data_IF_123046449901
#
_entry.id   IF_123046449901
#
_cell.length_a   1.000
_cell.length_b   1.000
_cell.length_c   1.000
_cell.angle_alpha   90.00
_cell.angle_beta   90.00
_cell.angle_gamma   90.00
#
_symmetry.space_group_name_H-M   'P 1'
#
loop_
_entity.id
_entity.type
_entity.pdbx_description
1 polymer ?
#
# COMPACT_ATOMS: atom_id res chain seq x y z
N UNK A 1 -4.28 9.09 -24.24
CA UNK A 1 -3.97 9.07 -22.83
C UNK A 1 -4.38 7.81 -22.71
N UNK A 2 -3.33 6.90 -21.92
CA UNK A 2 -3.80 5.86 -20.91
C UNK A 2 -4.97 5.93 -20.31
N UNK A 3 -6.05 4.86 -20.31
CA UNK A 3 -7.12 5.01 -19.35
C UNK A 3 -6.98 3.28 -18.39
N UNK A 4 -6.90 4.12 -17.15
CA UNK A 4 -7.02 2.78 -16.19
C UNK A 4 -7.98 3.01 -15.39
N UNK A 5 -9.06 1.86 -15.23
CA UNK A 5 -10.02 1.39 -14.38
C UNK A 5 -9.46 1.06 -12.98
N UNK A 6 -9.59 1.40 -12.12
CA UNK A 6 -8.81 0.99 -10.85
C UNK A 6 -9.85 0.93 -9.49
N UNK A 7 -10.63 -0.42 -8.83
CA UNK A 7 -11.08 -0.07 -7.56
C UNK A 7 -10.26 -0.80 -6.48
N UNK A 8 -10.71 -0.60 -5.15
CA UNK A 8 -10.69 -1.12 -3.70
C UNK A 8 -11.71 -2.52 -3.84
N UNK A 9 -11.66 -3.35 -3.57
CA UNK A 9 -12.34 -4.12 -3.41
C UNK A 9 -13.42 -3.96 -1.96
N UNK A 10 -14.56 -4.39 -2.06
CA UNK A 10 -15.73 -4.43 -0.96
C UNK A 10 -15.78 -2.62 -0.62
N UNK A 11 -16.58 -2.49 0.16
CA UNK A 11 -16.59 -1.38 0.85
C UNK A 11 -16.09 -1.85 2.12
N UNK A 12 -16.75 -0.21 3.15
CA UNK A 12 -15.73 -0.79 4.74
C UNK A 12 -17.00 -1.56 5.51
N UNK A 13 -18.19 -1.53 4.91
CA UNK A 13 -18.97 -2.22 5.85
C UNK A 13 -20.01 -3.91 5.43
N UNK A 14 -18.91 -4.11 4.47
CA UNK A 14 -19.08 -5.11 3.43
C UNK A 14 -19.33 -6.60 4.52
N UNK A 15 -19.96 -7.36 4.66
CA UNK A 15 -20.17 -8.64 5.31
C UNK A 15 -19.19 -9.38 5.31
N UNK A 16 -18.43 -10.08 6.08
CA UNK A 16 -17.63 -11.28 6.26
C UNK A 16 -16.08 -10.25 6.04
N UNK A 17 -15.78 -9.44 5.01
CA UNK A 17 -14.51 -8.95 4.65
C UNK A 17 -13.92 -8.09 5.55
N UNK A 18 -13.37 -9.29 6.60
CA UNK A 18 -12.57 -8.46 8.20
C UNK A 18 -11.75 -9.31 8.52
N UNK A 19 -10.59 -8.89 8.95
CA UNK A 19 -9.50 -9.38 9.65
C UNK A 19 -10.55 -10.47 10.69
N UNK A 20 -9.94 -11.34 11.37
CA UNK A 20 -10.51 -12.25 12.57
C UNK A 20 -10.80 -11.24 14.16
N UNK A 21 -9.83 -10.31 14.07
CA UNK A 21 -10.22 -9.18 14.82
C UNK A 21 -11.02 -8.18 14.44
N UNK A 22 -11.12 -8.21 13.54
CA UNK A 22 -12.27 -7.17 12.91
C UNK A 22 -11.75 -5.63 11.93
N UNK A 23 -10.85 -5.92 11.22
CA UNK A 23 -10.30 -4.87 10.38
C UNK A 23 -10.83 -5.21 9.37
N UNK A 24 -11.23 -3.70 8.85
CA UNK A 24 -11.93 -4.14 7.23
C UNK A 24 -10.64 -4.22 6.18
N UNK A 25 -11.28 -5.40 5.50
CA UNK A 25 -10.23 -5.99 4.39
C UNK A 25 -10.47 -3.92 2.82
N UNK A 26 -11.65 -3.41 3.25
CA UNK A 26 -11.61 -2.83 2.13
C UNK A 26 -10.53 -1.24 2.23
N UNK A 27 -10.41 -1.17 4.19
CA UNK A 27 -9.17 -0.52 4.69
C UNK A 27 -8.31 -0.31 4.10
N UNK A 28 -7.53 -1.69 4.23
CA UNK A 28 -5.97 -2.13 3.51
C UNK A 28 -6.24 -2.20 1.86
N UNK A 29 -7.18 -2.20 1.21
CA UNK A 29 -7.40 -2.09 0.01
C UNK A 29 -7.44 -0.59 -0.88
N UNK A 30 -8.15 0.24 0.20
CA UNK A 30 -8.21 1.39 -0.31
C UNK A 30 -7.45 2.14 0.18
N UNK A 31 -6.01 1.87 1.32
CA UNK A 31 -4.70 2.49 0.84
C UNK A 31 -4.05 2.55 -0.72
N UNK A 32 -4.05 1.22 -0.62
CA UNK A 32 -3.25 0.49 -1.72
C UNK A 32 -3.74 1.46 -2.93
N UNK A 33 -5.22 1.75 -3.10
CA UNK A 33 -5.69 2.07 -4.35
C UNK A 33 -5.37 3.61 -4.51
N UNK A 34 -6.04 4.11 -3.64
CA UNK A 34 -5.56 5.70 -3.29
C UNK A 34 -3.88 6.25 -3.52
N UNK A 35 -3.08 5.29 -3.27
CA UNK A 35 -1.99 5.44 -3.63
C UNK A 35 -1.50 5.76 -4.98
N UNK A 36 -1.96 4.28 -5.31
CA UNK A 36 -2.11 4.15 -7.05
C UNK A 36 -2.47 5.27 -7.78
N UNK A 37 -3.92 5.61 -7.61
CA UNK A 37 -4.81 7.13 -8.08
C UNK A 37 -3.45 8.04 -8.16
N UNK A 38 -3.35 8.55 -6.91
CA UNK A 38 -2.32 9.42 -6.59
C UNK A 38 -1.08 9.60 -7.72
N UNK A 39 -0.35 8.78 -7.80
CA UNK A 39 0.99 8.04 -8.57
C UNK A 39 0.66 8.02 -10.15
N UNK A 40 -0.13 7.40 -10.41
CA UNK A 40 -1.16 7.20 -11.79
C UNK A 40 -1.20 8.88 -12.62
N UNK A 41 -1.76 9.51 -11.77
CA UNK A 41 -2.19 11.28 -11.89
C UNK A 41 -1.14 11.92 -12.04
N UNK A 42 -0.16 11.50 -11.75
CA UNK A 42 1.46 12.22 -11.83
C UNK A 42 2.13 11.60 -12.92
N UNK A 43 1.42 10.88 -13.23
CA UNK A 43 2.21 9.84 -15.07
C UNK A 43 1.90 10.39 -15.87
N UNK A 44 0.51 11.33 -15.69
CA UNK A 44 -0.55 11.58 -16.60
C UNK A 44 -1.52 10.83 -17.05
N UNK A 45 -1.89 9.65 -16.68
CA UNK A 45 -2.69 8.76 -16.57
C UNK A 45 -4.47 9.09 -16.15
N UNK A 46 -4.84 9.13 -17.34
CA UNK A 46 -6.51 9.02 -16.91
C UNK A 46 -7.23 7.96 -15.81
N UNK A 47 -7.42 8.13 -15.00
CA UNK A 47 -7.96 7.53 -13.69
C UNK A 47 -9.49 7.08 -13.53
N UNK A 48 -10.36 6.03 -13.77
CA UNK A 48 -11.69 5.86 -12.93
C UNK A 48 -11.46 5.45 -11.67
N UNK A 49 -12.19 5.75 -10.86
CA UNK A 49 -12.28 4.89 -9.52
C UNK A 49 -13.64 4.17 -9.42
N UNK A 50 -13.38 2.50 -9.38
CA UNK A 50 -14.51 2.17 -9.05
C UNK A 50 -15.31 1.88 -8.01
N UNK A 51 -14.44 1.85 -6.84
CA UNK A 51 -15.19 2.08 -5.49
C UNK A 51 -15.88 3.36 -4.70
N UNK A 52 -16.57 3.08 -3.62
CA UNK A 52 -16.34 4.32 -3.64
C UNK A 52 -15.46 4.71 -2.58
N UNK A 53 -14.78 5.60 -2.65
CA UNK A 53 -13.38 6.15 -2.21
C UNK A 53 -14.09 6.20 -0.47
N UNK A 54 -15.14 7.01 0.01
CA UNK A 54 -15.43 7.17 1.44
C UNK A 54 -15.67 5.86 2.19
N UNK A 55 -15.76 4.59 1.67
CA UNK A 55 -15.95 3.67 1.76
C UNK A 55 -17.09 3.30 2.36
N UNK A 56 -18.32 4.07 2.20
CA UNK A 56 -19.17 3.98 3.18
C UNK A 56 -20.51 2.73 1.90
N UNK A 57 -19.99 2.46 0.68
CA UNK A 57 -20.80 2.02 -0.10
C UNK A 57 -20.24 1.01 -0.86
N UNK A 58 -20.81 -0.35 -0.39
CA UNK A 58 -19.91 -1.28 -1.53
C UNK A 58 -20.72 -1.53 -2.65
N UNK A 59 -19.88 -0.48 -4.03
CA UNK A 59 -20.51 -0.48 -5.49
C UNK A 59 -20.60 -1.62 -5.76
N UNK A 60 -21.95 -2.14 -6.28
CA UNK A 60 -21.90 -3.89 -7.12
C UNK A 60 -21.20 -3.75 -7.82
N UNK A 61 -20.77 -5.23 -8.49
CA UNK A 61 -19.74 -5.35 -9.02
C UNK A 61 -20.19 -5.54 -10.45
N UNK A 62 -21.49 -5.50 -11.08
CA UNK A 62 -21.92 -5.21 -12.55
C UNK A 62 -21.79 -3.55 -12.62
N UNK A 63 -22.00 -2.82 -11.36
CA UNK A 63 -21.99 -1.18 -11.98
C UNK A 63 -20.14 -0.83 -11.72
N UNK A 64 -19.04 -1.69 -10.92
CA UNK A 64 -17.33 -1.17 -11.34
C UNK A 64 -17.50 -1.85 -13.00
N UNK A 65 -17.76 -3.03 -13.21
CA UNK A 65 -17.54 -3.25 -14.71
C UNK A 65 -18.05 -2.81 -16.10
N UNK A 66 -19.30 -2.37 -15.64
CA UNK A 66 -20.30 -1.23 -16.45
C UNK A 66 -19.50 0.09 -16.89
N UNK A 67 -19.35 0.62 -15.92
CA UNK A 67 -18.42 1.64 -15.60
C UNK A 67 -17.17 1.61 -16.58
N UNK A 68 -16.38 0.80 -16.10
CA UNK A 68 -15.40 0.44 -17.08
C UNK A 68 -15.50 0.11 -17.90
N UNK A 69 -16.41 -0.64 -18.52
CA UNK A 69 -16.52 -0.88 -20.02
C UNK A 69 -17.42 0.63 -20.66
N UNK A 70 -18.02 0.92 -20.33
CA UNK A 70 -18.44 2.21 -20.68
C UNK A 70 -17.49 3.82 -21.08
N UNK A 71 -16.63 3.34 -20.15
CA UNK A 71 -15.53 4.62 -20.38
C UNK A 71 -14.42 4.05 -20.65
N UNK A 72 -14.68 3.00 -22.03
CA UNK A 72 -13.63 2.72 -22.54
C UNK A 72 -12.16 2.48 -21.85
N UNK A 73 -12.03 1.84 -20.57
CA UNK A 73 -10.71 1.76 -19.79
C UNK A 73 -9.77 0.95 -21.07
N UNK A 74 -8.56 1.23 -20.88
CA UNK A 74 -7.57 0.51 -21.50
C UNK A 74 -7.38 -0.93 -20.85
N UNK A 75 -7.14 -0.73 -19.22
CA UNK A 75 -6.96 -1.80 -18.01
C UNK A 75 -7.90 -1.33 -17.21
N UNK A 76 -8.33 -2.77 -16.40
CA UNK A 76 -9.07 -2.99 -15.13
C UNK A 76 -8.12 -3.77 -14.25
N UNK A 77 -8.43 -2.72 -12.57
CA UNK A 77 -6.82 -3.26 -11.59
C UNK A 77 -8.31 -3.67 -10.62
N UNK A 78 -8.48 -4.45 -9.98
CA UNK A 78 -9.22 -5.15 -8.90
C UNK A 78 -8.69 -5.43 -7.52
N UNK A 79 -8.43 -4.64 -6.20
CA UNK A 79 -7.33 -4.56 -5.70
C UNK A 79 -7.67 -5.36 -4.36
N UNK A 80 -7.60 -6.38 -3.83
CA UNK A 80 -7.85 -7.19 -2.89
C UNK A 80 -6.92 -7.68 -1.82
N UNK A 81 -7.19 -7.90 -0.65
CA UNK A 81 -6.49 -8.66 0.37
C UNK A 81 -7.39 -9.72 0.59
N UNK A 82 -6.85 -11.21 0.20
CA UNK A 82 -7.33 -12.65 0.89
C UNK A 82 -7.60 -12.58 2.25
N UNK A 83 -8.30 -14.14 2.06
CA UNK A 83 -8.50 -14.85 3.49
C UNK A 83 -8.93 -16.02 3.39
N UNK A 84 -7.98 -17.19 4.11
CA UNK A 84 -8.46 -18.52 4.01
C UNK A 84 -9.59 -19.12 4.72
N UNK A 85 -9.35 -18.51 6.28
CA UNK A 85 -10.59 -19.72 6.89
C UNK A 85 -11.20 -18.68 7.73
N UNK A 86 -11.30 -17.21 7.89
CA UNK A 86 -11.70 -16.39 8.99
C UNK A 86 -10.70 -16.64 10.21
N UNK A 87 -10.11 -17.49 10.58
CA UNK A 87 -9.25 -17.61 11.76
C UNK A 87 -7.53 -17.18 11.60
N UNK A 88 -7.23 -17.00 12.52
CA UNK A 88 -5.58 -16.76 12.65
C UNK A 88 -5.12 -18.18 12.10
N UNK A 89 -3.84 -18.17 11.27
CA UNK A 89 -3.06 -19.15 10.86
C UNK A 89 -2.23 -18.43 10.10
N UNK A 90 -1.24 -19.49 9.42
CA UNK A 90 0.17 -19.47 9.16
C UNK A 90 0.41 -19.20 7.28
N UNK A 91 -0.44 -19.61 6.90
CA UNK A 91 -0.55 -19.29 5.68
C UNK A 91 -0.05 -17.71 5.11
N UNK A 92 0.49 -17.69 3.65
CA UNK A 92 1.12 -16.38 3.67
C UNK A 92 1.17 -16.21 1.61
N UNK A 93 1.19 -14.85 1.44
CA UNK A 93 1.93 -14.61 -0.04
C UNK A 93 0.45 -13.76 -0.78
N UNK A 94 1.62 -13.36 -2.00
CA UNK A 94 0.46 -12.79 -2.73
C UNK A 94 0.30 -13.55 -4.15
N UNK A 95 -0.54 -13.34 -4.32
CA UNK A 95 -1.11 -13.87 -5.83
C UNK A 95 -2.01 -13.12 -6.69
N UNK A 96 -1.97 -13.21 -7.88
CA UNK A 96 -3.00 -12.04 -8.82
C UNK A 96 -3.87 -13.12 -9.86
N UNK A 97 -4.80 -12.85 -10.30
CA UNK A 97 -5.75 -13.30 -10.41
C UNK A 97 -5.80 -12.83 -11.98
N UNK A 98 -6.24 -13.64 -13.20
CA UNK A 98 -7.26 -12.97 -14.90
C UNK A 98 -8.02 -14.11 -14.99
N UNK A 99 -8.94 -13.86 -15.84
CA UNK A 99 -10.02 -14.62 -16.16
C UNK A 99 -9.62 -16.02 -16.97
N UNK A 100 -9.84 -17.43 -16.90
CA UNK A 100 -9.44 -18.45 -17.78
C UNK A 100 -9.09 -18.17 -19.54
N UNK A 101 -7.96 -18.16 -19.87
CA UNK A 101 -7.88 -18.05 -21.56
C UNK A 101 -7.29 -16.54 -22.44
N UNK A 102 -8.05 -15.64 -20.82
CA UNK A 102 -7.66 -14.23 -21.64
C UNK A 102 -6.04 -14.10 -21.86
N UNK A 103 -5.66 -14.02 -23.01
CA UNK A 103 -4.13 -13.69 -22.99
C UNK A 103 -3.62 -12.34 -22.86
N UNK A 104 -4.79 -11.87 -23.16
CA UNK A 104 -4.51 -9.96 -22.84
C UNK A 104 -4.07 -9.61 -21.04
N UNK A 105 -5.33 -10.45 -19.82
CA UNK A 105 -5.02 -10.20 -18.92
C UNK A 105 -3.49 -11.20 -18.05
N UNK A 106 -3.68 -12.31 -18.73
CA UNK A 106 -2.05 -12.91 -18.29
C UNK A 106 -1.42 -11.78 -18.76
N UNK A 107 -1.18 -10.70 -19.82
CA UNK A 107 0.20 -10.01 -20.18
C UNK A 107 -0.03 -8.89 -18.52
N UNK A 108 -0.88 -8.35 -18.74
CA UNK A 108 -1.24 -7.57 -17.74
C UNK A 108 -0.81 -8.11 -16.52
N UNK A 109 -1.11 -9.43 -16.11
CA UNK A 109 -0.67 -9.56 -14.49
C UNK A 109 0.99 -10.15 -14.92
N UNK A 110 1.08 -10.33 -15.52
CA UNK A 110 2.90 -10.44 -15.37
C UNK A 110 3.39 -9.47 -15.21
N UNK A 111 3.39 -8.15 -15.67
CA UNK A 111 3.73 -7.13 -16.03
C UNK A 111 3.64 -6.35 -14.69
N UNK A 112 2.75 -7.02 -13.97
CA UNK A 112 2.47 -6.25 -12.64
C UNK A 112 2.62 -6.91 -11.34
N UNK A 113 2.15 -7.91 -11.24
CA UNK A 113 2.60 -9.36 -10.17
C UNK A 113 3.81 -9.29 -9.27
N UNK A 114 4.75 -9.31 -10.64
CA UNK A 114 6.10 -8.80 -9.87
C UNK A 114 6.63 -8.13 -8.82
N UNK A 115 5.80 -6.78 -8.73
CA UNK A 115 6.10 -5.72 -8.26
C UNK A 115 5.33 -5.32 -7.02
N UNK A 116 4.23 -5.98 -6.84
CA UNK A 116 3.35 -5.91 -5.79
C UNK A 116 4.32 -7.25 -4.71
N UNK A 117 4.79 -8.47 -5.27
CA UNK A 117 5.45 -9.52 -4.97
C UNK A 117 6.64 -8.68 -4.23
N UNK A 118 7.24 -8.03 -4.60
CA UNK A 118 8.30 -6.91 -4.57
C UNK A 118 8.16 -6.54 -3.27
N UNK A 119 7.34 -5.19 -3.27
CA UNK A 119 6.81 -4.49 -2.28
C UNK A 119 6.29 -5.33 -1.21
N UNK A 120 5.70 -5.90 -1.46
CA UNK A 120 4.73 -6.44 -0.06
C UNK A 120 5.99 -7.65 0.81
N UNK A 121 7.01 -8.26 0.33
CA UNK A 121 7.83 -8.82 0.88
C UNK A 121 7.42 -10.35 1.32
N UNK A 122 5.93 -10.70 0.86
CA UNK A 122 5.41 -11.61 1.28
C UNK A 122 5.73 -13.01 0.12
N UNK A 123 5.56 -14.22 0.25
CA UNK A 123 5.83 -15.59 -0.25
C UNK A 123 4.51 -15.16 -1.89
N UNK A 124 5.42 -14.85 -2.94
CA UNK A 124 5.03 -15.30 -4.30
C UNK A 124 4.27 -16.26 -4.25
N UNK A 125 2.83 -16.02 -4.36
CA UNK A 125 1.97 -17.33 -4.84
C UNK A 125 1.35 -17.49 -6.62
N UNK A 126 2.27 -16.61 -6.88
CA UNK A 126 2.03 -16.53 -8.56
C UNK A 126 0.97 -16.25 -9.43
N UNK A 127 0.62 -16.15 -10.55
CA UNK A 127 -0.49 -16.11 -11.13
C UNK A 127 -1.23 -16.77 -11.73
N UNK A 128 -2.71 -16.59 -11.27
CA UNK A 128 -3.62 -17.68 -11.21
C UNK A 128 -4.94 -17.52 -12.44
N UNK A 129 -5.69 -18.55 -12.75
CA UNK A 129 -7.14 -18.07 -13.39
C UNK A 129 -7.86 -18.30 -12.36
N UNK A 130 -9.07 -17.52 -12.59
CA UNK A 130 -10.11 -17.94 -11.63
C UNK A 130 -11.13 -16.75 -12.04
N UNK A 131 -12.89 -17.52 -12.12
CA UNK A 131 -14.05 -17.20 -13.02
C UNK A 131 -14.42 -16.07 -12.01
N UNK A 132 -13.88 -15.00 -11.68
CA UNK A 132 -14.45 -13.65 -10.92
C UNK A 132 -15.09 -12.69 -11.78
N UNK A 133 -15.99 -12.20 -11.38
CA UNK A 133 -16.77 -11.00 -12.01
C UNK A 133 -16.05 -10.12 -12.37
N UNK A 134 -15.22 -9.36 -11.89
CA UNK A 134 -14.18 -8.08 -11.78
C UNK A 134 -13.72 -8.85 -13.55
N UNK A 135 -13.13 -9.71 -13.31
CA UNK A 135 -12.05 -10.20 -14.73
C UNK A 135 -12.82 -10.60 -15.67
N UNK A 136 -14.23 -11.41 -15.57
CA UNK A 136 -15.21 -12.24 -16.55
C UNK A 136 -15.53 -11.43 -17.22
N UNK A 137 -16.62 -10.02 -16.84
CA UNK A 137 -17.25 -9.20 -17.42
C UNK A 137 -16.91 -7.70 -17.77
N UNK A 138 -15.29 -7.57 -17.84
CA UNK A 138 -14.46 -6.02 -18.30
C UNK A 138 -14.56 -6.76 -19.79
N UNK A 139 -14.35 -5.72 -20.50
CA UNK A 139 -13.95 -5.47 -22.00
C UNK A 139 -12.81 -5.63 -22.16
N UNK A 140 -12.13 -5.16 -21.20
CA UNK A 140 -10.27 -4.63 -21.43
C UNK A 140 -9.53 -5.76 -20.87
N UNK A 141 -8.35 -5.93 -21.28
CA UNK A 141 -7.47 -6.42 -19.53
C UNK A 141 -7.48 -6.19 -18.93
N UNK A 142 -8.05 -7.19 -17.77
CA UNK A 142 -8.29 -7.39 -16.47
C UNK A 142 -7.70 -8.44 -15.31
N UNK A 143 -7.09 -7.67 -14.48
CA UNK A 143 -6.42 -8.83 -12.98
C UNK A 143 -7.15 -7.80 -11.93
N UNK A 144 -7.30 -9.44 -10.88
CA UNK A 144 -7.86 -8.80 -9.67
C UNK A 144 -6.60 -9.27 -8.76
N UNK A 145 -5.78 -8.32 -7.65
CA UNK A 145 -4.57 -8.55 -6.91
C UNK A 145 -5.36 -8.74 -5.47
N UNK A 146 -4.55 -10.28 -4.69
CA UNK A 146 -4.74 -10.50 -3.67
C UNK A 146 -3.80 -9.93 -2.95
N UNK A 147 -3.24 -8.77 -2.15
CA UNK A 147 -1.64 -8.62 -1.66
C UNK A 147 -1.29 -9.38 -0.62
N UNK A 148 -2.04 -9.96 0.28
CA UNK A 148 -2.09 -10.78 1.04
C UNK A 148 -2.64 -11.46 2.27
N UNK A 149 -3.18 -11.98 3.11
CA UNK A 149 -3.96 -13.06 3.62
C UNK A 149 -4.61 -12.11 5.02
N UNK A 150 -5.41 -11.48 5.36
CA UNK A 150 -5.83 -11.00 6.69
C UNK A 150 -6.16 -11.60 7.64
N UNK A 151 -6.28 -12.94 7.32
CA UNK A 151 -6.31 -14.27 8.46
C UNK A 151 -4.85 -14.54 8.55
N UNK A 152 -3.67 -14.00 8.31
CA UNK A 152 -2.28 -14.78 8.42
C UNK A 152 -1.63 -13.97 9.73
N UNK A 153 -1.08 -14.87 10.46
CA UNK A 153 -0.47 -14.10 11.71
C UNK A 153 0.82 -13.49 10.58
N UNK A 154 1.35 -14.08 9.69
CA UNK A 154 2.35 -13.38 8.69
C UNK A 154 2.25 -12.24 8.53
N UNK A 155 1.13 -12.38 7.38
CA UNK A 155 0.70 -10.84 6.58
C UNK A 155 -0.11 -9.83 7.20
N UNK A 156 -0.24 -10.29 8.14
CA UNK A 156 -0.94 -9.07 8.82
C UNK A 156 -0.26 -8.17 9.63
N UNK A 157 1.15 -8.68 9.40
CA UNK A 157 2.14 -7.81 10.22
C UNK A 157 2.80 -6.41 9.22
N UNK A 158 2.46 -6.77 8.23
CA UNK A 158 2.60 -6.19 7.05
C UNK A 158 1.80 -5.52 6.52
N UNK A 159 0.64 -5.80 6.44
CA UNK A 159 -0.67 -5.28 5.97
C UNK A 159 -0.67 -4.04 7.00
N UNK A 160 -0.25 -3.87 8.01
CA UNK A 160 -1.02 -3.26 9.49
C UNK A 160 0.27 -1.88 9.21
N UNK A 161 1.13 -1.91 8.34
CA UNK A 161 2.28 -0.87 7.92
C UNK A 161 1.92 0.14 6.99
N UNK A 162 1.31 1.25 7.19
CA UNK A 162 0.68 1.92 6.00
C UNK A 162 1.68 2.66 5.18
N UNK A 163 2.89 2.46 5.40
CA UNK A 163 3.70 2.89 4.48
C UNK A 163 4.15 1.50 3.76
N UNK A 164 3.65 0.59 3.82
CA UNK A 164 4.15 -0.77 2.69
C UNK A 164 2.92 -0.57 2.07
N UNK A 165 1.93 -0.56 2.50
CA UNK A 165 0.88 -0.37 1.55
C UNK A 165 0.53 0.89 0.43
N UNK A 166 1.13 2.06 0.91
CA UNK A 166 1.46 3.48 0.13
C UNK A 166 2.60 2.75 -0.87
N UNK A 167 3.65 2.14 -0.50
CA UNK A 167 4.55 2.07 -1.25
C UNK A 167 3.77 0.66 -2.33
N UNK A 168 3.11 -0.03 -1.98
CA UNK A 168 2.29 -0.84 -2.59
C UNK A 168 1.55 -0.35 -4.13
N UNK A 169 0.86 0.83 -3.55
CA UNK A 169 0.17 1.50 -4.86
C UNK A 169 1.18 2.37 -5.61
N UNK A 170 1.71 3.08 -5.06
CA UNK A 170 3.41 3.41 -6.13
C UNK A 170 4.06 2.26 -6.70
N UNK A 171 4.09 1.42 -6.52
CA UNK A 171 5.00 -0.02 -7.33
C UNK A 171 3.86 -0.12 -8.36
N UNK A 172 2.71 -0.77 -7.90
CA UNK A 172 1.61 -0.74 -8.75
C UNK A 172 1.15 0.30 -9.81
N UNK A 173 1.29 1.76 -9.53
CA UNK A 173 1.17 2.88 -10.44
C UNK A 173 2.48 2.91 -11.45
N UNK A 174 3.48 2.86 -10.94
CA UNK A 174 4.82 2.32 -11.92
C UNK A 174 4.90 0.87 -12.69
N UNK A 175 4.53 -0.18 -12.48
CA UNK A 175 4.31 -0.99 -13.19
C UNK A 175 3.21 -0.87 -14.16
N UNK A 176 2.27 0.06 -14.04
CA UNK A 176 0.90 0.03 -14.61
C UNK A 176 1.66 1.24 -16.00
N UNK A 177 2.02 2.39 -15.10
CA UNK A 177 3.03 3.40 -16.07
C UNK A 177 4.13 2.41 -17.76
N UNK A 178 4.95 1.79 -16.27
CA UNK A 178 5.79 0.50 -17.53
C UNK A 178 4.68 0.23 -18.88
N UNK A 179 3.80 -0.80 -18.05
CA UNK A 179 2.94 -1.65 -19.23
C UNK A 179 2.77 -0.31 -20.30
N UNK A 180 2.15 0.66 -20.11
CA UNK A 180 2.30 1.56 -21.25
C UNK A 180 2.97 2.13 -22.22
N UNK A 181 4.26 2.29 -21.45
CA UNK A 181 5.65 2.86 -22.02
C UNK A 181 5.36 4.33 -21.21
N UNK A 182 4.47 4.64 -20.48
CA UNK A 182 4.87 6.17 -20.28
C UNK A 182 6.23 6.39 -19.24
N UNK A 183 6.88 7.42 -19.25
CA UNK A 183 7.59 8.11 -18.71
C UNK A 183 7.35 9.29 -17.62
N UNK A 184 7.87 9.05 -16.62
CA UNK A 184 7.04 10.20 -15.47
C UNK A 184 7.12 11.33 -16.57
N UNK A 185 6.30 11.59 -16.62
CA UNK A 185 6.43 13.46 -17.27
C UNK A 185 7.70 14.07 -15.65
N UNK A 186 8.68 14.54 -16.08
CA UNK A 186 9.52 15.52 -15.61
C UNK A 186 8.77 16.52 -14.76
N UNK A 187 8.74 16.11 -13.66
CA UNK A 187 8.37 17.24 -12.56
C UNK A 187 8.94 18.38 -13.05
N UNK A 188 7.86 19.66 -13.84
CA UNK A 188 7.75 20.82 -13.69
C UNK A 188 8.72 21.28 -12.21
N UNK A 189 9.83 21.80 -12.25
CA UNK A 189 10.56 21.90 -10.46
C UNK A 189 9.25 22.26 -10.21
N UNK A 190 8.93 21.65 -9.50
CA UNK A 190 7.94 22.07 -8.78
C UNK A 190 8.41 23.14 -7.85
N UNK A 191 7.93 24.36 -7.90
CA UNK A 191 8.69 25.39 -7.06
C UNK A 191 8.78 25.32 -5.50
N UNK A 192 10.00 25.00 -5.50
CA UNK A 192 11.01 24.24 -4.23
C UNK A 192 9.55 24.12 -3.45
N UNK A 193 9.42 23.04 -2.77
CA UNK A 193 8.91 23.17 -2.04
C UNK A 193 9.15 23.80 -0.70
N UNK A 194 8.69 24.74 -0.48
CA UNK A 194 9.20 25.73 0.89
C UNK A 194 9.81 25.25 1.77
N UNK A 195 11.38 25.51 1.31
CA UNK A 195 12.78 24.84 1.98
C UNK A 195 11.81 24.46 3.43
N UNK A 196 12.02 22.81 3.95
CA UNK A 196 11.38 22.68 4.76
C UNK A 196 12.20 23.71 6.48
N UNK A 197 11.00 24.47 6.68
CA UNK A 197 11.49 25.85 7.46
C UNK A 197 12.61 25.13 8.63
N UNK A 198 13.69 25.15 8.98
CA UNK A 198 14.49 24.60 9.63
C UNK A 198 13.98 23.91 10.71
N UNK A 199 14.20 22.57 10.76
CA UNK A 199 13.09 21.89 11.60
C UNK A 199 13.83 22.56 13.09
N UNK A 200 13.12 22.95 13.34
CA UNK A 200 12.94 23.67 15.01
C UNK A 200 13.97 21.96 15.84
N UNK A 201 15.61 22.40 15.75
CA UNK A 201 16.03 21.70 16.20
C UNK A 201 16.16 21.34 17.58
N UNK A 202 15.10 20.44 18.14
CA UNK A 202 14.98 19.99 19.36
C UNK A 202 16.26 19.59 20.38
N UNK A 203 16.17 19.82 21.22
CA UNK A 203 17.74 19.22 22.22
C UNK A 203 16.97 18.13 23.11
N UNK A 204 15.75 17.92 23.17
CA UNK A 204 14.87 16.96 24.09
C UNK A 204 14.14 16.41 23.03
N UNK A 205 14.36 15.22 23.47
CA UNK A 205 12.83 13.85 23.01
C UNK A 205 11.32 14.62 23.55
N UNK A 206 11.94 14.61 25.09
CA UNK A 206 10.52 15.19 26.01
C UNK A 206 10.37 16.79 25.33
N UNK A 207 10.75 17.46 24.72
CA UNK A 207 10.21 18.84 24.02
C UNK A 207 9.54 18.75 23.06
N UNK A 208 10.49 17.78 21.90
CA UNK A 208 9.54 16.84 20.72
C UNK A 208 8.13 16.21 21.06
N UNK A 209 8.26 15.85 22.19
CA UNK A 209 6.83 15.11 22.21
C UNK A 209 5.94 15.78 22.32
N UNK A 210 6.18 16.45 23.10
CA UNK A 210 5.38 17.58 23.96
C UNK A 210 4.57 18.50 22.84
N UNK A 211 5.46 19.23 21.89
CA UNK A 211 5.10 20.35 20.99
C UNK A 211 4.50 19.77 20.03
N UNK A 212 4.94 18.18 19.59
CA UNK A 212 4.10 17.04 18.68
C UNK A 212 2.66 16.57 19.44
N UNK A 213 2.55 17.04 20.76
CA UNK A 213 0.85 16.53 21.45
C UNK A 213 1.14 15.13 21.75
N UNK A 214 2.52 14.48 21.74
CA UNK A 214 2.66 13.04 22.58
C UNK A 214 2.83 12.96 23.90
N UNK A 215 2.38 12.41 24.25
CA UNK A 215 2.85 11.72 25.78
C UNK A 215 4.33 11.49 25.84
N UNK A 216 4.74 12.24 26.63
CA UNK A 216 6.40 12.57 27.02
C UNK A 216 6.68 11.43 28.32
N UNK A 217 5.96 10.71 28.89
CA UNK A 217 6.16 10.13 29.98
C UNK A 217 6.70 9.12 29.70
N UNK A 218 7.72 8.69 30.67
CA UNK A 218 9.28 7.50 30.79
C UNK A 218 8.22 6.38 29.89
N UNK A 219 7.24 5.94 30.48
CA UNK A 219 6.38 4.69 30.03
C UNK A 219 6.71 4.65 28.88
N UNK A 220 5.52 6.09 28.01
CA UNK A 220 5.45 5.60 26.65
C UNK A 220 6.76 6.16 25.93
N UNK A 221 7.45 6.78 26.20
CA UNK A 221 8.80 6.95 25.70
C UNK A 221 9.92 5.08 25.86
N UNK A 222 9.70 4.74 27.04
CA UNK A 222 10.46 3.23 26.50
C UNK A 222 9.63 2.39 26.02
N UNK A 223 8.26 2.71 25.47
CA UNK A 223 7.46 1.69 24.59
C UNK A 223 7.83 2.45 23.46
N UNK A 224 7.91 3.56 23.08
CA UNK A 224 8.53 3.46 21.70
C UNK A 224 10.26 3.47 20.75
N UNK A 225 10.70 3.35 22.34
CA UNK A 225 12.38 3.05 22.01
C UNK A 225 12.54 1.39 21.92
N UNK A 226 11.49 0.70 22.41
CA UNK A 226 11.83 -0.70 21.72
C UNK A 226 11.18 -0.84 21.02
N UNK A 227 10.04 -0.24 19.94
CA UNK A 227 9.48 -0.53 18.65
C UNK A 227 10.80 0.30 17.70
N UNK A 228 11.46 0.98 18.60
CA UNK A 228 12.39 1.60 16.93
C UNK A 228 13.88 1.11 17.78
N UNK A 229 13.83 -0.39 18.47
CA UNK A 229 15.38 -1.38 18.74
C UNK A 229 16.22 -0.63 19.10
N UNK A 230 15.89 0.42 20.44
CA UNK A 230 16.16 0.41 21.53
C UNK A 230 16.28 -0.31 22.76
N UNK A 231 17.22 -1.01 23.15
CA UNK A 231 17.07 -2.17 24.08
C UNK A 231 17.77 -1.59 25.04
N UNK A 232 16.92 -2.20 26.20
CA UNK A 232 16.80 -2.08 27.42
C UNK A 232 16.80 -0.38 27.85
N UNK A 233 16.03 0.38 27.37
CA UNK A 233 16.10 1.68 27.44
C UNK A 233 15.18 2.16 29.10
N UNK A 234 16.68 3.10 29.24
CA UNK A 234 16.61 3.97 30.82
C UNK A 234 16.31 4.84 31.03
N UNK A 235 15.83 5.41 29.87
CA UNK A 235 15.94 7.20 29.54
C UNK A 235 17.40 7.87 29.55
N UNK A 236 18.71 7.12 29.72
CA UNK A 236 19.85 7.88 29.73
C UNK A 236 19.81 9.15 28.76
N UNK A 237 20.64 10.24 28.29
CA UNK A 237 20.98 11.29 27.68
C UNK A 237 21.18 10.76 26.31
N UNK A 238 22.28 9.39 26.00
CA UNK A 238 22.34 8.82 24.94
C UNK A 238 21.20 8.43 24.36
N UNK A 239 20.25 7.30 24.90
CA UNK A 239 19.38 6.52 24.47
C UNK A 239 17.74 7.80 24.31
N UNK A 240 17.92 8.55 25.01
CA UNK A 240 16.94 10.16 24.59
C UNK A 240 17.09 10.50 23.56
N UNK A 241 18.62 11.10 23.22
CA UNK A 241 18.89 11.50 21.63
C UNK A 241 18.85 10.41 20.64
N UNK A 242 18.99 9.68 20.40
CA UNK A 242 18.94 8.29 19.87
C UNK A 242 17.06 7.82 19.31
N UNK A 243 16.19 8.09 20.31
CA UNK A 243 15.04 8.24 20.28
C UNK A 243 14.63 9.15 19.74
N UNK A 244 15.17 10.48 19.68
CA UNK A 244 14.47 11.71 19.62
C UNK A 244 14.80 11.91 17.74
N UNK A 245 16.01 11.12 17.63
CA UNK A 245 16.57 11.21 16.30
C UNK A 245 15.91 9.86 14.98
N UNK A 246 15.06 8.96 16.42
CA UNK A 246 14.46 8.32 15.31
C UNK A 246 12.87 8.87 14.95
N UNK A 247 12.54 9.30 16.27
CA UNK A 247 11.43 10.10 15.87
C UNK A 247 11.08 11.42 14.97
N UNK A 248 12.17 11.76 14.35
CA UNK A 248 12.64 13.15 13.48
C UNK A 248 12.95 12.35 12.46
N UNK A 249 12.93 11.00 11.88
CA UNK A 249 13.29 10.71 10.76
C UNK A 249 14.76 10.21 10.27
N UNK A 250 15.54 10.96 11.53
CA UNK A 250 16.94 11.13 11.21
C UNK A 250 17.81 9.53 10.97
N UNK A 251 18.13 8.94 9.89
CA UNK A 251 19.10 8.22 10.27
C UNK A 251 20.06 8.82 10.36
N UNK A 252 21.06 8.39 11.15
CA UNK A 252 22.62 7.83 10.94
C UNK A 252 22.98 7.26 10.01
N UNK A 253 23.30 7.62 9.08
CA UNK A 253 24.18 6.74 8.38
C UNK A 253 25.64 5.98 9.05
N UNK A 254 25.65 4.65 9.52
CA UNK A 254 26.72 4.22 10.10
C UNK A 254 27.94 4.29 9.05
N UNK A 255 28.95 5.55 9.61
CA UNK A 255 30.24 5.46 8.41
C UNK A 255 31.03 4.32 8.76
N UNK A 256 30.82 3.09 8.35
CA UNK A 256 31.83 1.81 8.80
C UNK A 256 33.13 2.41 8.02
N UNK A 257 33.89 2.73 9.16
CA UNK A 257 35.03 2.51 8.51
C UNK A 257 35.66 1.62 8.05
N UNK A 258 36.26 1.87 6.87
CA UNK A 258 37.11 0.85 6.31
C UNK A 258 37.97 0.53 6.71
N UNK A 259 38.45 -0.73 7.33
CA UNK A 259 39.30 -1.48 7.97
C UNK A 259 40.73 -0.68 6.76
N UNK A 260 41.79 -0.16 7.06
CA UNK A 260 43.39 -0.08 6.81
C UNK A 260 43.70 -1.42 6.08
#
# INVERSE_FOLDING_TARGET
MAKVAIGAGHGYHTPGKRTPDGEREWSFNNKVVTAAVMHLKEYGIDVLRLDDPSGKTDVPLSTRTNKANEWDADILISYHHNANIGKWGNWTGTETYYYPGASTGLALAKAIHPSIVGVMGLRDRGIKTANLHMVRESKMPAILIEGGFMDSTIDIKVMRNDEVLERAGKALADAIADYFGVQAKPSKPSKPAPEPKPSKKYKSVVDYMKDHKMDASFNNRKRLAEKYGIKNYRGTASQNVTLLNKLQGRFVKSTAXKPK
#
